data_IF_564002699038
#
_entry.id   IF_564002699038
#
_cell.length_a   1.000
_cell.length_b   1.000
_cell.length_c   1.000
_cell.angle_alpha   90.00
_cell.angle_beta   90.00
_cell.angle_gamma   90.00
#
_symmetry.space_group_name_H-M   'P 1'
#
loop_
_entity.id
_entity.type
_entity.pdbx_description
1 polymer ?
#
# COMPACT_ATOMS: atom_id res chain seq x y z
N UNK A 1 10.80 2.77 -6.06
CA UNK A 1 10.45 1.82 -5.15
C UNK A 1 9.52 2.55 -4.42
N UNK A 2 8.37 2.25 -4.49
CA UNK A 2 7.08 3.18 -3.54
C UNK A 2 7.49 3.75 -2.08
N UNK A 3 8.18 4.35 -1.15
CA UNK A 3 8.39 5.17 -0.32
C UNK A 3 7.42 5.90 0.20
N UNK A 4 6.53 6.68 -0.38
CA UNK A 4 5.76 7.50 -0.43
C UNK A 4 3.94 7.68 -0.83
N UNK A 5 3.11 7.38 -0.46
CA UNK A 5 1.78 7.44 -0.81
C UNK A 5 0.61 8.58 -0.08
N UNK A 6 -0.44 8.74 -0.55
CA UNK A 6 -0.93 9.79 -0.10
C UNK A 6 -2.35 8.91 0.56
N UNK A 7 -3.13 9.31 1.98
CA UNK A 7 -4.04 8.63 2.04
C UNK A 7 -5.32 10.19 2.88
N UNK A 8 -6.36 10.08 1.85
CA UNK A 8 -7.28 10.96 2.48
C UNK A 8 -8.73 10.08 3.13
N UNK A 9 -8.96 9.90 4.30
CA UNK A 9 -10.38 9.49 5.13
C UNK A 9 -11.55 10.00 4.44
N UNK A 10 -11.48 11.41 3.50
CA UNK A 10 -12.39 12.02 3.64
C UNK A 10 -13.31 12.33 2.17
N UNK A 11 -11.91 11.99 1.35
CA UNK A 11 -12.66 11.92 -0.11
C UNK A 11 -13.36 10.86 -0.14
N UNK A 12 -13.89 9.84 0.25
CA UNK A 12 -14.24 8.55 0.31
C UNK A 12 -15.65 8.02 0.75
N UNK A 13 -16.43 7.59 1.08
CA UNK A 13 -17.51 7.51 2.31
C UNK A 13 -16.88 6.09 2.73
N UNK A 14 -16.66 5.31 1.69
CA UNK A 14 -16.73 3.79 2.49
C UNK A 14 -15.48 3.68 3.35
N UNK A 15 -14.26 4.36 3.09
CA UNK A 15 -13.06 3.88 3.91
C UNK A 15 -13.46 4.90 5.16
N UNK A 16 -14.16 6.31 4.95
CA UNK A 16 -14.39 7.14 6.09
C UNK A 16 -15.21 6.00 7.36
N UNK A 17 -15.70 5.23 6.94
CA UNK A 17 -16.66 4.21 7.78
C UNK A 17 -15.51 3.33 8.68
N UNK A 18 -14.78 2.22 7.34
CA UNK A 18 -13.65 1.81 7.90
C UNK A 18 -12.74 2.31 9.04
N UNK A 19 -12.43 3.87 8.80
CA UNK A 19 -11.57 4.05 9.67
C UNK A 19 -12.31 5.06 10.47
N UNK A 20 -13.33 4.87 11.29
CA UNK A 20 -13.83 5.42 12.27
C UNK A 20 -13.86 4.48 13.10
N UNK A 21 -14.52 3.02 12.26
CA UNK A 21 -14.80 1.57 13.17
C UNK A 21 -13.24 1.19 13.76
N UNK A 22 -11.72 1.58 12.99
CA UNK A 22 -10.64 1.12 13.20
C UNK A 22 -10.00 1.41 14.53
N UNK A 23 -10.83 3.35 14.75
CA UNK A 23 -10.34 3.94 15.81
C UNK A 23 -10.77 3.53 16.72
N UNK A 24 -12.58 3.59 17.33
CA UNK A 24 -13.14 3.16 17.86
C UNK A 24 -12.63 1.69 19.01
N UNK A 25 -11.55 0.64 17.83
CA UNK A 25 -11.20 -0.15 18.39
C UNK A 25 -10.02 -0.03 19.04
N UNK A 26 -9.01 1.10 18.17
CA UNK A 26 -7.35 1.35 18.90
C UNK A 26 -7.96 2.47 19.64
N UNK A 27 -9.01 3.10 20.47
CA UNK A 27 -9.46 3.78 21.52
C UNK A 27 -9.30 2.79 22.50
N UNK A 28 -9.64 1.88 22.44
CA UNK A 28 -9.64 0.81 23.85
C UNK A 28 -7.87 -0.05 23.83
N UNK A 29 -6.90 0.31 23.37
CA UNK A 29 -5.51 -0.20 23.32
C UNK A 29 -4.59 1.18 23.29
N UNK A 30 -4.87 2.48 23.83
CA UNK A 30 -4.22 3.41 24.11
C UNK A 30 -3.13 3.92 23.18
N UNK A 31 -2.64 5.10 22.80
CA UNK A 31 -1.64 5.66 22.68
C UNK A 31 -0.88 6.16 20.80
N UNK A 32 -1.74 5.44 20.14
CA UNK A 32 -0.93 5.36 18.71
C UNK A 32 -1.69 7.01 18.15
N UNK A 33 -0.89 7.77 17.87
CA UNK A 33 -1.14 8.92 17.31
C UNK A 33 -1.51 8.62 15.35
N UNK A 34 -2.49 8.33 15.20
CA UNK A 34 -2.67 8.71 13.48
C UNK A 34 -2.58 9.70 13.00
N UNK A 35 -1.78 9.38 12.03
CA UNK A 35 -2.10 10.47 10.76
C UNK A 35 -3.38 10.05 9.87
N UNK A 36 -4.58 10.57 10.16
CA UNK A 36 -5.72 10.41 9.11
C UNK A 36 -6.12 10.72 7.79
N UNK A 37 -4.97 11.75 7.71
CA UNK A 37 -4.90 12.10 6.39
C UNK A 37 -3.48 12.66 5.78
N UNK A 38 -3.01 12.80 4.43
CA UNK A 38 -1.94 13.24 4.32
C UNK A 38 -0.67 12.59 3.66
N UNK A 39 0.41 12.92 3.18
CA UNK A 39 1.27 11.62 3.43
C UNK A 39 1.96 10.41 3.91
N UNK A 40 1.56 9.70 3.61
CA UNK A 40 2.12 8.80 4.62
C UNK A 40 3.55 8.23 4.24
N UNK A 41 4.32 8.21 5.04
CA UNK A 41 5.91 7.35 5.23
C UNK A 41 6.64 6.15 5.94
N UNK A 42 7.41 5.88 5.47
CA UNK A 42 8.03 4.75 6.20
C UNK A 42 8.09 4.74 7.80
N UNK A 43 7.66 4.11 8.61
CA UNK A 43 8.10 4.06 9.79
C UNK A 43 6.83 4.78 10.47
N UNK A 44 5.74 5.29 9.80
CA UNK A 44 4.60 6.30 10.50
C UNK A 44 3.30 4.47 10.65
N UNK A 45 2.14 5.30 11.40
CA UNK A 45 1.58 4.37 11.64
C UNK A 45 0.14 4.54 10.48
N UNK A 46 -0.68 3.23 9.77
CA UNK A 46 -1.51 3.99 8.55
C UNK A 46 -1.98 2.78 9.14
N UNK A 47 -3.36 2.86 8.11
CA UNK A 47 -4.95 2.29 8.15
C UNK A 47 -4.13 1.09 7.18
N UNK A 48 -4.49 -0.23 7.11
CA UNK A 48 -4.51 -1.31 6.29
C UNK A 48 -6.14 -2.02 7.10
N UNK A 49 -6.19 -2.60 5.83
CA UNK A 49 -7.55 -3.25 5.93
C UNK A 49 -6.60 -4.59 6.27
N UNK A 50 -7.32 -5.62 6.53
CA UNK A 50 -7.15 -7.26 6.61
C UNK A 50 -8.38 -8.25 7.27
N UNK A 51 -8.03 -9.57 7.32
CA UNK A 51 -9.06 -10.25 7.25
C UNK A 51 -9.54 -10.70 8.94
N UNK A 52 -10.23 -11.08 9.27
CA UNK A 52 -10.38 -11.55 10.37
C UNK A 52 -11.77 -12.42 10.29
N UNK A 53 -11.32 -13.86 10.34
CA UNK A 53 -12.12 -14.60 9.88
C UNK A 53 -13.08 -14.11 8.67
N UNK A 54 -14.48 -14.29 8.92
CA UNK A 54 -14.91 -13.72 7.19
C UNK A 54 -14.89 -12.08 7.03
N UNK A 55 -15.01 -11.29 7.85
CA UNK A 55 -14.40 -9.79 8.26
C UNK A 55 -13.34 -9.26 7.78
N UNK A 56 -13.91 -8.41 6.64
CA UNK A 56 -12.13 -7.28 6.52
C UNK A 56 -12.96 -6.32 7.54
N UNK A 57 -11.59 -5.68 8.06
CA UNK A 57 -11.60 -4.92 9.03
C UNK A 57 -10.22 -3.70 8.52
N UNK A 58 -10.64 -2.56 9.06
CA UNK A 58 -9.64 -1.61 9.66
C UNK A 58 -8.52 -1.88 10.49
N UNK A 59 -7.02 -1.78 10.55
CA UNK A 59 -6.31 -1.86 11.70
C UNK A 59 -5.54 -0.74 11.69
N UNK A 60 -4.15 -0.73 12.76
CA UNK A 60 -3.58 0.47 12.35
C UNK A 60 -2.30 -0.31 12.72
N UNK A 61 -1.35 -0.10 11.87
CA UNK A 61 0.09 -1.26 11.93
C UNK A 61 0.76 -0.20 11.29
N UNK A 62 2.10 -0.18 11.45
CA UNK A 62 3.49 0.71 11.39
C UNK A 62 3.89 0.16 10.38
N UNK A 63 4.16 0.94 8.94
CA UNK A 63 4.95 0.85 7.81
C UNK A 63 6.52 0.36 7.74
N UNK A 64 7.01 -0.62 7.53
CA UNK A 64 8.18 -1.36 7.57
C UNK A 64 8.27 -1.99 9.08
N UNK A 65 9.03 -3.35 8.31
CA UNK A 65 9.67 -3.86 9.31
C UNK A 65 11.24 -3.81 9.31
N UNK A 66 11.85 -4.37 10.14
CA UNK A 66 13.38 -4.46 10.68
C UNK A 66 13.83 -5.18 9.94
N UNK A 67 15.13 -4.38 9.28
CA UNK A 67 15.96 -5.31 7.85
C UNK A 67 16.90 -5.91 9.24
N UNK A 68 17.12 -6.46 8.27
CA UNK A 68 18.76 -7.76 8.53
C UNK A 68 19.82 -6.60 9.38
N UNK A 69 19.94 -6.78 10.65
CA UNK A 69 21.06 -5.82 11.03
C UNK A 69 20.75 -4.34 11.66
N UNK A 70 19.42 -4.46 11.29
CA UNK A 70 19.19 -2.92 12.57
C UNK A 70 18.86 -1.42 11.77
N UNK A 71 19.64 -1.41 10.62
CA UNK A 71 19.96 -0.36 10.00
C UNK A 71 18.80 0.26 8.89
N UNK A 72 18.36 -0.90 8.55
CA UNK A 72 17.44 -0.23 7.46
C UNK A 72 16.10 -0.90 7.74
N UNK A 73 15.24 -0.31 7.13
CA UNK A 73 14.08 -1.06 7.20
C UNK A 73 13.38 -1.45 5.81
N UNK A 74 12.65 -2.51 5.64
CA UNK A 74 12.57 -2.92 4.72
C UNK A 74 10.50 -2.68 4.48
N UNK A 75 10.71 -1.76 3.54
CA UNK A 75 8.83 -0.90 3.34
C UNK A 75 8.42 -1.60 1.91
N UNK A 76 9.32 -2.41 1.36
CA UNK A 76 8.81 -3.00 0.05
C UNK A 76 9.16 -4.71 0.17
N UNK A 77 8.46 -5.42 -1.04
CA UNK A 77 8.66 -6.52 -0.80
C UNK A 77 8.32 -7.02 -2.81
N UNK A 78 8.92 -7.38 -4.03
CA UNK A 78 8.63 -7.80 -4.83
C UNK A 78 7.74 -8.93 -5.01
N UNK A 79 6.11 -8.70 -5.52
CA UNK A 79 5.24 -10.13 -5.77
C UNK A 79 6.12 -10.85 -6.39
N UNK A 80 7.27 -11.16 -7.77
CA UNK A 80 7.54 -12.05 -8.37
C UNK A 80 8.66 -13.37 -7.19
N UNK A 81 8.97 -12.47 -6.26
CA UNK A 81 9.84 -13.58 -4.87
C UNK A 81 9.51 -13.48 -3.63
N UNK A 82 8.04 -12.79 -3.33
CA UNK A 82 7.67 -12.79 -2.01
C UNK A 82 7.09 -14.42 -1.72
N UNK A 83 7.02 -15.63 -2.59
CA UNK A 83 6.73 -16.68 -2.12
C UNK A 83 7.87 -17.56 -1.23
N UNK A 84 9.16 -16.74 -2.20
CA UNK A 84 10.35 -17.95 -2.24
C UNK A 84 11.27 -17.63 -0.92
N UNK A 85 10.69 -16.08 -0.60
CA UNK A 85 11.89 -15.52 0.49
C UNK A 85 11.37 -15.84 1.60
N UNK A 86 12.07 -16.67 2.58
CA UNK A 86 11.80 -17.09 4.15
C UNK A 86 11.20 -16.18 4.77
N UNK A 87 11.67 -14.63 4.60
CA UNK A 87 11.20 -13.84 5.66
C UNK A 87 9.47 -13.42 5.49
N UNK A 88 9.25 -13.67 4.20
CA UNK A 88 7.89 -13.21 3.76
C UNK A 88 6.43 -14.31 3.59
N UNK A 89 7.51 -15.62 3.71
CA UNK A 89 6.59 -16.99 3.35
C UNK A 89 5.49 -17.38 3.62
N UNK A 90 6.01 -16.76 5.47
CA UNK A 90 4.22 -17.36 5.74
C UNK A 90 3.53 -15.84 5.73
N UNK A 91 3.99 -14.66 5.90
CA UNK A 91 3.21 -13.37 5.75
C UNK A 91 2.20 -13.52 4.69
N UNK A 92 2.96 -13.87 3.37
CA UNK A 92 2.09 -13.86 2.00
C UNK A 92 0.93 -14.79 2.07
N UNK A 93 1.62 -16.19 2.78
CA UNK A 93 0.60 -17.52 3.05
C UNK A 93 -0.96 -16.72 3.94
N UNK A 94 -0.80 -16.27 5.10
CA UNK A 94 -1.61 -15.90 6.15
C UNK A 94 -1.72 -15.05 6.71
N UNK A 95 -0.85 -13.72 6.38
CA UNK A 95 -0.67 -12.65 7.19
C UNK A 95 -1.12 -11.49 5.84
N UNK A 96 -1.55 -11.31 5.06
CA UNK A 96 -2.02 -10.32 3.87
C UNK A 96 -2.75 -9.06 4.57
N UNK A 97 -2.64 -7.76 3.70
CA UNK A 97 -3.46 -6.73 4.26
C UNK A 97 -3.70 -6.25 2.71
N UNK A 98 -3.86 -5.35 2.77
CA UNK A 98 -4.12 -4.15 2.07
C UNK A 98 -4.37 -2.74 1.92
N UNK A 99 -3.76 -2.10 1.95
CA UNK A 99 -3.22 -0.38 2.21
C UNK A 99 -4.01 0.49 1.36
N UNK A 100 -5.66 1.15 1.60
CA UNK A 100 -5.72 2.05 1.13
C UNK A 100 -5.48 3.25 1.26
N UNK A 101 -4.96 3.67 -0.63
CA UNK A 101 -4.27 5.27 -0.26
C UNK A 101 -5.53 6.02 -1.30
N UNK A 102 -5.24 7.38 -1.95
CA UNK A 102 -5.59 8.57 -2.72
C UNK A 102 -4.73 8.01 -3.78
N UNK A 103 -3.51 7.92 -3.83
CA UNK A 103 -2.62 8.00 -4.32
C UNK A 103 -0.97 7.59 -3.91
N UNK A 104 -0.51 7.44 -5.11
CA UNK A 104 1.07 7.24 -4.34
C UNK A 104 2.14 8.38 -5.02
N UNK A 105 3.34 8.23 -5.00
CA UNK A 105 4.46 9.24 -5.48
C UNK A 105 5.89 8.38 -5.82
N UNK A 106 6.11 8.50 -6.94
CA UNK A 106 7.71 8.15 -7.53
C UNK A 106 8.11 9.10 -8.01
N UNK A 107 9.65 9.26 -8.15
CA UNK A 107 10.55 10.02 -8.67
C UNK A 107 11.44 9.99 -9.59
N UNK A 108 11.70 10.44 -10.82
CA UNK A 108 12.18 9.90 -11.68
C UNK A 108 14.10 10.03 -11.40
N UNK A 109 14.58 9.58 -12.56
CA UNK A 109 16.02 10.20 -12.24
C UNK A 109 16.50 11.30 -12.18
N UNK A 110 16.08 12.12 -12.42
CA UNK A 110 16.86 13.69 -12.00
C UNK A 110 16.09 13.69 -10.64
N UNK A 111 15.27 13.64 -10.29
CA UNK A 111 14.92 13.48 -8.90
C UNK A 111 13.09 14.47 -8.79
N UNK A 112 12.72 14.66 -10.46
CA UNK A 112 11.19 14.84 -10.08
C UNK A 112 10.24 14.39 -9.24
N UNK A 113 9.36 14.88 -8.66
CA UNK A 113 8.32 14.19 -7.92
C UNK A 113 7.18 14.22 -9.04
N UNK A 114 6.55 12.70 -9.25
CA UNK A 114 5.50 11.96 -9.41
C UNK A 114 4.09 12.12 -8.88
N UNK A 115 3.10 12.12 -8.84
CA UNK A 115 1.74 11.58 -7.83
C UNK A 115 0.79 11.13 -9.08
N UNK A 116 0.34 9.49 -8.61
CA UNK A 116 0.00 8.36 -9.52
C UNK A 116 -1.36 8.35 -8.79
N UNK A 117 -2.40 8.02 -9.64
CA UNK A 117 -4.01 8.14 -8.82
C UNK A 117 -4.73 7.69 -10.07
N UNK A 118 -5.83 6.88 -9.68
CA UNK A 118 -6.71 6.79 -10.20
C UNK A 118 -8.39 7.64 -10.21
N UNK A 119 -8.55 8.48 -10.79
CA UNK A 119 -9.55 9.56 -10.58
C UNK A 119 -10.49 9.15 -9.57
N UNK A 120 -11.44 10.00 -9.15
CA UNK A 120 -12.64 9.52 -8.36
C UNK A 120 -12.45 8.61 -7.55
N UNK A 121 -11.62 7.28 -7.00
CA UNK A 121 -11.54 5.95 -6.86
C UNK A 121 -10.63 6.31 -6.16
N UNK A 122 -10.02 5.27 -5.13
CA UNK A 122 -9.11 4.91 -4.19
C UNK A 122 -8.47 3.97 -4.63
N UNK A 123 -7.47 3.85 -4.48
CA UNK A 123 -6.36 2.39 -5.25
C UNK A 123 -5.81 1.93 -4.02
N UNK A 124 -5.86 0.51 -3.93
CA UNK A 124 -5.80 -0.50 -3.20
C UNK A 124 -4.50 -1.11 -3.24
N UNK A 125 -3.21 -0.79 -2.51
CA UNK A 125 -2.22 -1.28 -2.48
C UNK A 125 -2.10 -2.99 -2.17
N UNK A 126 -1.73 -3.97 -2.58
CA UNK A 126 -1.40 -5.00 -1.56
C UNK A 126 -0.47 -4.76 -0.96
N UNK A 127 0.00 -5.85 0.35
CA UNK A 127 0.44 -5.75 1.23
C UNK A 127 0.31 -7.10 1.82
N UNK A 128 1.82 -7.35 2.94
CA UNK A 128 1.55 -8.62 3.90
C UNK A 128 2.10 -7.54 5.14
N UNK A 129 1.60 -8.48 6.41
CA UNK A 129 2.04 -7.75 7.67
C UNK A 129 2.52 -8.92 8.26
N UNK A 130 3.43 -8.89 9.20
CA UNK A 130 3.86 -9.52 10.56
C UNK A 130 4.00 -8.88 11.87
N UNK A 131 4.10 -9.64 13.05
CA UNK A 131 4.10 -9.08 14.24
C UNK A 131 5.44 -9.01 14.91
N UNK A 132 6.00 -7.89 14.88
CA UNK A 132 7.46 -8.04 15.45
C UNK A 132 7.48 -7.20 16.72
N UNK A 133 8.04 -8.36 17.75
CA UNK A 133 8.02 -7.90 19.21
C UNK A 133 6.85 -6.70 19.26
N UNK A 134 5.66 -7.83 19.12
CA UNK A 134 4.37 -7.50 19.78
C UNK A 134 4.19 -5.70 19.05
N UNK A 135 4.57 -5.35 17.69
CA UNK A 135 4.27 -4.56 16.88
C UNK A 135 4.23 -5.08 15.63
N UNK A 136 2.57 -4.85 15.07
CA UNK A 136 1.79 -5.13 13.59
C UNK A 136 2.99 -4.71 13.14
N UNK A 137 3.13 -4.57 12.08
CA UNK A 137 4.23 -4.23 11.01
C UNK A 137 3.88 -4.29 9.67
N UNK A 138 3.35 -3.52 8.45
CA UNK A 138 3.20 -4.38 6.97
C UNK A 138 4.34 -3.49 5.90
N UNK A 139 4.50 -4.14 4.92
CA UNK A 139 5.14 -3.88 3.97
C UNK A 139 4.24 -3.97 3.09
N UNK A 140 4.40 -3.01 1.63
CA UNK A 140 3.89 -2.68 0.23
C UNK A 140 4.29 -4.00 -0.55
N UNK A 141 3.64 -4.49 -1.23
CA UNK A 141 4.37 -5.30 -2.19
C UNK A 141 4.49 -4.99 -3.59
N UNK A 142 5.34 -4.48 -4.33
CA UNK A 142 5.75 -4.18 -5.60
C UNK A 142 6.02 -5.02 -6.94
N UNK A 143 5.49 -4.16 -8.26
CA UNK A 143 5.76 -5.37 -9.02
C UNK A 143 6.68 -4.44 -10.39
N UNK A 144 6.20 -5.14 -11.57
CA UNK A 144 6.85 -4.69 -12.68
C UNK A 144 6.04 -3.23 -13.06
N UNK A 145 6.72 -2.24 -13.48
CA UNK A 145 5.37 -0.71 -13.68
C UNK A 145 5.05 -1.72 -14.98
N UNK A 146 3.98 -0.63 -15.42
CA UNK A 146 2.31 -0.84 -16.39
C UNK A 146 3.11 0.28 -17.26
N UNK A 147 2.47 0.81 -18.38
CA UNK A 147 2.73 2.21 -19.51
C UNK A 147 2.82 3.34 -18.56
N UNK A 148 2.80 3.74 -17.57
CA UNK A 148 1.71 5.02 -17.00
C UNK A 148 3.41 5.24 -16.05
N UNK A 149 3.51 4.21 -15.65
CA UNK A 149 4.70 4.20 -14.38
C UNK A 149 5.56 3.85 -15.00
N UNK A 150 6.41 3.27 -16.16
CA UNK A 150 7.66 3.06 -16.46
C UNK A 150 8.18 3.75 -17.11
N UNK A 151 8.03 4.83 -17.65
CA UNK A 151 8.93 6.19 -17.70
C UNK A 151 9.54 7.11 -16.60
N UNK A 152 8.70 6.53 -15.84
CA UNK A 152 8.92 7.39 -13.85
C UNK A 152 10.01 6.24 -13.46
N UNK A 153 9.43 5.24 -13.39
CA UNK A 153 10.32 4.54 -12.35
C UNK A 153 10.15 2.70 -12.56
N UNK A 154 11.06 2.26 -12.69
CA UNK A 154 11.43 0.45 -12.80
C UNK A 154 10.40 -0.34 -11.67
N UNK A 155 9.80 0.30 -11.01
CA UNK A 155 8.59 0.01 -9.82
C UNK A 155 7.75 0.37 -9.47
N UNK A 156 6.49 -0.47 -9.54
CA UNK A 156 5.08 0.39 -8.88
C UNK A 156 4.72 -0.02 -7.85
N UNK A 157 3.98 -0.27 -6.94
CA UNK A 157 3.05 -0.92 -6.29
C UNK A 157 2.14 -1.82 -7.10
N UNK A 158 1.81 -3.35 -6.58
CA UNK A 158 1.07 -4.13 -6.76
C UNK A 158 -0.47 -3.21 -6.32
N UNK A 159 -1.39 -3.09 -7.74
CA UNK A 159 -2.63 -2.50 -7.32
C UNK A 159 -3.91 -3.32 -7.60
N UNK A 160 -4.97 -3.50 -6.71
CA UNK A 160 -6.00 -4.26 -6.45
C UNK A 160 -6.82 -3.49 -7.30
N UNK A 161 -8.01 -4.08 -7.54
CA UNK A 161 -9.29 -3.32 -8.17
C UNK A 161 -10.43 -3.36 -6.74
N UNK A 162 -11.19 -2.86 -6.67
CA UNK A 162 -12.05 -3.06 -5.57
C UNK A 162 -12.58 -4.56 -4.99
N UNK A 163 -12.77 -5.28 -6.54
CA UNK A 163 -13.42 -6.37 -5.98
C UNK A 163 -12.60 -7.40 -6.00
N UNK A 164 -11.00 -7.25 -6.13
CA UNK A 164 -10.18 -7.90 -6.03
C UNK A 164 -9.26 -7.78 -4.13
N UNK A 165 -10.10 -7.09 -3.24
CA UNK A 165 -9.65 -6.37 -2.42
C UNK A 165 -10.09 -7.81 -0.72
N UNK A 166 -11.43 -8.32 -0.98
CA UNK A 166 -11.40 -9.53 -0.61
C UNK A 166 -10.93 -10.65 -1.39
N UNK A 167 -11.06 -11.61 -2.09
CA UNK A 167 -9.99 -12.40 -3.06
C UNK A 167 -8.48 -12.18 -2.45
N UNK A 168 -8.49 -11.38 -2.42
CA UNK A 168 -6.62 -11.11 -1.60
C UNK A 168 -6.44 -11.39 -0.21
N UNK A 169 -7.44 -11.27 0.63
CA UNK A 169 -7.61 -10.97 1.82
C UNK A 169 -7.62 -12.40 2.22
N UNK A 170 -8.65 -13.13 2.03
CA UNK A 170 -9.10 -14.01 2.24
C UNK A 170 -8.97 -15.48 1.69
N UNK A 171 -8.58 -15.52 0.26
CA UNK A 171 -8.16 -16.69 0.05
C UNK A 171 -6.85 -16.73 -0.98
N UNK A 172 -5.92 -17.52 -0.47
CA UNK A 172 -4.29 -18.02 -0.72
C UNK A 172 -3.87 -18.14 -2.34
N UNK A 173 -5.73 -18.96 -2.98
CA UNK A 173 -5.26 -19.22 -4.18
C UNK A 173 -5.26 -18.22 -5.18
N UNK A 174 -6.36 -17.35 -4.49
CA UNK A 174 -6.55 -16.11 -5.53
C UNK A 174 -5.37 -14.99 -5.47
N UNK A 175 -4.69 -15.07 -4.22
CA UNK A 175 -3.57 -13.94 -3.75
C UNK A 175 -1.99 -14.43 -4.42
N UNK A 176 -2.00 -15.34 -4.85
CA UNK A 176 -1.25 -16.08 -5.97
C UNK A 176 -1.18 -15.59 -7.18
N UNK A 177 -2.22 -16.13 -7.75
CA UNK A 177 -2.84 -15.49 -8.95
C UNK A 177 -2.74 -14.05 -9.32
N UNK A 178 -3.02 -12.98 -7.91
CA UNK A 178 -3.09 -11.74 -8.10
C UNK A 178 -1.64 -11.04 -8.05
N UNK A 179 -0.91 -12.02 -7.30
CA UNK A 179 0.81 -11.27 -7.32
C UNK A 179 1.44 -11.31 -8.80
N UNK A 180 0.62 -12.06 -9.85
CA UNK A 180 1.02 -11.82 -11.69
C UNK A 180 -0.27 -10.99 -12.17
N UNK A 181 -0.86 -10.55 -11.42
CA UNK A 181 -1.81 -9.26 -12.53
C UNK A 181 -1.30 -8.19 -12.54
N UNK A 182 -1.94 -7.69 -13.70
CA UNK A 182 -1.33 -6.53 -14.17
C UNK A 182 -2.04 -5.07 -13.68
N UNK A 183 -0.81 -4.05 -13.15
CA UNK A 183 -2.20 -2.99 -12.23
C UNK A 183 -2.88 -2.50 -13.63
N UNK A 184 -4.02 -1.60 -13.23
CA UNK A 184 -4.32 -0.59 -13.90
C UNK A 184 -3.51 0.50 -14.33
N UNK A 185 -3.90 1.51 -15.77
CA UNK A 185 -3.56 2.25 -15.72
C UNK A 185 -3.44 3.36 -15.01
N UNK A 186 -2.88 4.83 -14.58
CA UNK A 186 -3.24 6.05 -13.73
C UNK A 186 -2.91 7.20 -14.28
N UNK A 187 -3.28 7.94 -13.74
CA UNK A 187 -3.05 9.55 -14.37
C UNK A 187 -1.99 9.60 -13.40
N UNK A 188 -1.11 10.37 -14.07
CA UNK A 188 0.35 11.12 -13.61
C UNK A 188 0.21 12.48 -13.58
N UNK A 189 0.27 12.87 -12.47
CA UNK A 189 0.54 14.28 -12.43
C UNK A 189 2.27 14.70 -11.86
N UNK A 190 2.70 15.70 -12.68
CA UNK A 190 3.91 16.45 -12.34
C UNK A 190 3.36 17.41 -10.86
N UNK A 191 4.15 16.63 -9.44
CA UNK A 191 4.61 17.46 -8.53
C UNK A 191 5.39 18.53 -8.77
N UNK A 192 6.48 18.64 -9.19
CA UNK A 192 7.27 20.38 -9.52
C UNK A 192 6.31 21.25 -10.23
N UNK A 193 4.83 21.50 -10.24
CA UNK A 193 4.62 23.08 -11.37
C UNK A 193 5.20 22.81 -12.51
N UNK A 194 5.93 21.85 -13.24
CA UNK A 194 5.84 21.78 -14.73
C UNK A 194 5.18 21.09 -15.14
N UNK A 195 4.20 21.76 -15.80
CA UNK A 195 3.18 20.72 -16.96
C UNK A 195 4.29 20.60 -18.09
N UNK A 196 4.62 19.08 -18.10
CA UNK A 196 5.22 18.61 -19.15
C UNK A 196 4.25 18.68 -20.77
N UNK A 197 5.10 19.22 -21.60
CA UNK A 197 3.97 19.00 -23.16
C UNK A 197 2.94 17.59 -23.50
N UNK A 198 3.55 16.92 -22.77
CA UNK A 198 2.77 15.24 -22.89
C UNK A 198 1.08 15.32 -22.36
N UNK A 199 0.83 16.08 -21.54
CA UNK A 199 -0.34 15.80 -20.44
C UNK A 199 -1.36 17.27 -21.39
N UNK A 200 -1.41 17.35 -22.50
CA UNK A 200 -2.40 18.01 -23.61
C UNK A 200 -2.73 17.26 -24.96
N UNK A 201 -2.53 16.25 -24.96
CA UNK A 201 -2.62 15.19 -26.25
C UNK A 201 -3.99 14.25 -25.80
#
# INVERSE_FOLDING_TARGET
MCGRYQFSADEYKEIRQIVRDAQRRSEQHSELNFPATGDICPSQVALVLVSRGEKIVGEFQQWGVPGFRGRQQIINARAETVTEKPMFRRSIAFQRCVVPATGFYEWDAAKHKYFFQMPGQPIYLAGIYDNINGVNCFIILTTEPNDSVAPIHDRMPLLLSHEQVRPWLVDAGAALELLCSRPPLLLRTSCDGQLGFDDLA
#
